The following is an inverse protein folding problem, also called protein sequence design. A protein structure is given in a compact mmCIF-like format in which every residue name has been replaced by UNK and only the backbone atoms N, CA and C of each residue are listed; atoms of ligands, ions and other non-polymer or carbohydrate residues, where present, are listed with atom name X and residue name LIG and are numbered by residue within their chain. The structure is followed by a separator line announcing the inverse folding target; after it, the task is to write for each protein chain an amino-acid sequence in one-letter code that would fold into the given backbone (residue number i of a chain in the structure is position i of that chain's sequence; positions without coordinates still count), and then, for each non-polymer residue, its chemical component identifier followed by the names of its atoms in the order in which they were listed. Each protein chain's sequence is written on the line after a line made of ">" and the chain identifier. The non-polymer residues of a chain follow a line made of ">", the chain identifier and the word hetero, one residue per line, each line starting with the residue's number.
data_IF_949160786067
#
_entry.id   IF_949160786067
#
_cell.length_a   1.000
_cell.length_b   1.000
_cell.length_c   1.000
_cell.angle_alpha   90.00
_cell.angle_beta   90.00
_cell.angle_gamma   90.00
#
_symmetry.space_group_name_H-M   'P 1'
#
loop_
_entity.id
_entity.type
_entity.pdbx_description
1 polymer ?
#
# COMPACT_ATOMS: atom_id res chain seq x y z
N UNK A 1 57.69 -5.33 -29.28
CA UNK A 1 55.90 -5.12 -29.41
C UNK A 1 55.20 -6.02 -29.56
N UNK A 2 54.90 -6.27 -28.10
CA UNK A 2 53.49 -7.08 -27.31
C UNK A 2 52.51 -6.58 -27.86
N UNK A 3 51.08 -7.00 -28.01
CA UNK A 3 50.64 -7.13 -28.20
C UNK A 3 49.34 -7.38 -27.08
N UNK A 4 49.09 -6.68 -26.35
CA UNK A 4 48.20 -7.70 -25.15
C UNK A 4 46.53 -8.01 -25.75
N UNK A 5 46.16 -9.02 -25.75
CA UNK A 5 44.62 -9.15 -26.44
C UNK A 5 43.62 -8.67 -25.09
N UNK A 6 43.01 -8.19 -24.42
CA UNK A 6 42.24 -7.90 -23.76
C UNK A 6 40.72 -8.54 -23.93
N UNK A 7 40.88 -9.79 -23.58
CA UNK A 7 39.88 -10.65 -23.58
C UNK A 7 38.45 -10.37 -23.15
N UNK A 8 37.85 -9.50 -23.85
CA UNK A 8 35.99 -8.74 -23.02
C UNK A 8 35.28 -10.35 -23.38
N UNK A 9 35.15 -11.11 -21.65
CA UNK A 9 34.57 -11.85 -21.41
C UNK A 9 32.64 -11.01 -21.00
N UNK A 10 32.29 -11.81 -22.31
CA UNK A 10 30.56 -11.42 -22.37
C UNK A 10 30.15 -11.52 -20.84
N UNK A 11 29.69 -10.42 -19.92
CA UNK A 11 28.48 -10.65 -19.07
C UNK A 11 27.43 -11.13 -19.38
N UNK A 12 27.14 -12.10 -19.10
CA UNK A 12 26.04 -12.84 -19.31
C UNK A 12 24.45 -12.24 -17.99
N UNK A 13 23.70 -11.55 -18.47
CA UNK A 13 23.33 -10.84 -18.24
C UNK A 13 21.78 -11.80 -17.80
N UNK A 14 22.05 -12.38 -16.67
CA UNK A 14 21.20 -13.52 -16.06
C UNK A 14 19.87 -12.34 -15.15
N UNK A 15 18.65 -12.70 -16.04
CA UNK A 15 17.48 -11.79 -16.31
C UNK A 15 16.78 -12.27 -14.51
N UNK A 16 16.73 -11.20 -13.86
CA UNK A 16 16.20 -11.38 -12.87
C UNK A 16 14.34 -11.45 -12.98
N UNK A 17 13.84 -11.72 -12.46
CA UNK A 17 12.27 -11.79 -12.73
C UNK A 17 11.78 -11.64 -11.62
N UNK A 18 10.85 -10.30 -12.01
CA UNK A 18 10.52 -9.40 -10.62
C UNK A 18 9.18 -9.79 -10.57
N UNK A 19 8.33 -9.83 -9.60
CA UNK A 19 6.62 -10.43 -9.34
C UNK A 19 6.56 -9.15 -7.95
N UNK A 20 5.02 -8.74 -8.32
CA UNK A 20 4.55 -7.94 -7.31
C UNK A 20 2.65 -8.43 -7.09
N UNK A 21 2.72 -8.50 -5.99
CA UNK A 21 0.89 -8.51 -5.85
C UNK A 21 0.80 -8.91 -4.16
N UNK A 22 -0.08 -9.70 -3.97
CA UNK A 22 -0.66 -10.07 -2.69
C UNK A 22 -0.24 -11.73 -2.13
N UNK A 23 -0.36 -11.85 -1.00
CA UNK A 23 -0.84 -13.19 -0.14
C UNK A 23 -2.11 -12.80 0.74
N UNK A 24 -3.23 -13.58 0.54
CA UNK A 24 -4.58 -13.72 1.12
C UNK A 24 -4.20 -14.82 2.24
N UNK A 25 -4.58 -15.09 3.29
CA UNK A 25 -5.51 -15.81 4.50
C UNK A 25 -6.57 -16.30 3.83
N UNK A 26 -6.58 -17.39 4.24
CA UNK A 26 -7.96 -18.64 3.68
C UNK A 26 -9.24 -17.84 3.64
N UNK A 27 -9.13 -17.76 5.25
CA UNK A 27 -10.64 -16.97 5.87
C UNK A 27 -10.48 -15.70 5.19
N UNK A 28 -9.68 -15.20 4.29
CA UNK A 28 -9.74 -13.76 3.95
C UNK A 28 -9.39 -12.73 5.09
N UNK A 29 -9.14 -13.08 5.96
CA UNK A 29 -9.45 -11.98 7.17
C UNK A 29 -8.17 -11.07 6.74
N UNK A 30 -7.06 -11.57 6.30
CA UNK A 30 -6.13 -10.50 5.76
C UNK A 30 -5.51 -10.84 4.47
N UNK A 31 -4.78 -9.91 3.79
CA UNK A 31 -4.55 -9.52 2.47
C UNK A 31 -3.04 -8.36 2.67
N UNK A 32 -1.52 -9.10 2.59
CA UNK A 32 -0.49 -8.32 2.42
C UNK A 32 0.11 -8.23 1.19
N UNK A 33 0.72 -6.85 0.91
CA UNK A 33 1.37 -6.59 -0.42
C UNK A 33 2.44 -7.56 -0.28
N UNK A 34 3.06 -8.22 -1.37
CA UNK A 34 4.21 -9.29 -1.34
C UNK A 34 4.92 -8.44 -2.47
N UNK A 35 6.25 -8.68 -2.36
CA UNK A 35 7.13 -9.21 -3.76
C UNK A 35 7.86 -9.87 -3.56
N UNK A 36 8.05 -10.63 -5.01
CA UNK A 36 8.54 -11.76 -5.16
C UNK A 36 9.88 -11.63 -6.37
N UNK A 37 11.36 -11.81 -6.14
CA UNK A 37 12.53 -11.59 -6.73
C UNK A 37 13.23 -12.91 -6.85
N UNK A 38 13.21 -13.43 -7.93
CA UNK A 38 13.99 -14.97 -8.10
C UNK A 38 14.83 -14.80 -9.59
N UNK A 39 15.70 -15.20 -9.16
CA UNK A 39 16.77 -15.78 -10.35
C UNK A 39 16.64 -17.55 -10.32
N UNK A 40 16.51 -18.10 -11.59
CA UNK A 40 16.42 -19.36 -11.88
C UNK A 40 17.57 -19.43 -12.31
N UNK A 41 18.41 -21.10 -12.23
CA UNK A 41 19.59 -21.52 -13.27
C UNK A 41 18.95 -23.05 -13.08
N UNK A 42 18.73 -24.10 -13.90
CA UNK A 42 18.23 -24.49 -14.33
C UNK A 42 16.71 -24.56 -13.73
N UNK A 43 16.63 -25.60 -12.42
CA UNK A 43 15.53 -26.52 -11.95
C UNK A 43 15.64 -25.50 -10.38
N UNK A 44 17.10 -24.50 -10.07
CA UNK A 44 17.08 -23.94 -8.87
C UNK A 44 16.33 -22.78 -8.56
N UNK A 45 15.90 -22.09 -7.95
CA UNK A 45 15.42 -20.83 -8.07
C UNK A 45 16.52 -20.28 -6.44
N UNK A 46 16.75 -18.59 -6.54
CA UNK A 46 17.32 -18.37 -5.54
C UNK A 46 16.64 -16.64 -5.73
N UNK A 47 16.95 -16.35 -4.45
CA UNK A 47 16.32 -14.51 -4.57
C UNK A 47 15.62 -14.76 -3.13
N UNK A 48 14.87 -13.61 -3.22
CA UNK A 48 14.47 -12.90 -1.89
C UNK A 48 12.66 -12.73 -1.73
N UNK A 49 11.87 -13.01 -0.94
CA UNK A 49 10.57 -12.11 -0.98
C UNK A 49 10.51 -10.83 0.08
N UNK A 50 9.77 -10.11 -0.32
CA UNK A 50 9.21 -8.92 1.04
C UNK A 50 7.79 -9.04 1.52
N UNK A 51 7.05 -9.89 3.01
CA UNK A 51 6.20 -9.27 3.14
C UNK A 51 6.08 -7.71 3.43
N UNK A 52 4.74 -7.54 3.40
CA UNK A 52 3.90 -6.42 3.31
C UNK A 52 5.04 -5.73 3.06
N UNK A 53 5.55 -5.44 1.47
CA UNK A 53 6.00 -4.86 0.62
C UNK A 53 5.94 -3.22 0.23
N UNK A 54 6.92 -2.46 0.44
CA UNK A 54 6.65 -0.79 0.61
C UNK A 54 5.63 -0.38 1.53
N UNK A 55 5.09 -1.06 2.77
CA UNK A 55 4.84 -1.05 3.87
C UNK A 55 4.93 -0.72 5.06
N UNK A 56 4.87 -0.42 6.41
CA UNK A 56 5.28 -0.45 7.77
C UNK A 56 5.54 -2.32 7.68
N UNK A 57 6.48 -2.14 8.90
CA UNK A 57 6.89 -3.65 9.04
C UNK A 57 7.10 -4.98 8.08
N UNK A 58 7.84 -4.00 6.98
CA UNK A 58 8.72 -4.64 6.09
C UNK A 58 9.27 -5.79 6.30
N UNK A 59 9.10 -7.14 5.93
CA UNK A 59 10.27 -8.41 6.36
C UNK A 59 10.45 -8.94 4.37
N UNK A 60 11.96 -8.64 4.56
CA UNK A 60 12.69 -9.22 3.68
C UNK A 60 13.30 -10.68 4.12
N UNK A 61 12.94 -11.97 3.71
CA UNK A 61 13.31 -13.27 3.31
C UNK A 61 14.32 -13.44 2.51
N UNK A 62 15.37 -14.19 2.64
CA UNK A 62 16.08 -15.11 1.66
C UNK A 62 15.25 -16.17 1.31
N UNK A 63 15.01 -16.28 -0.09
CA UNK A 63 14.44 -17.58 -0.65
C UNK A 63 14.86 -18.73 -1.42
N UNK A 64 14.47 -19.61 -1.38
CA UNK A 64 15.07 -20.87 -2.59
C UNK A 64 14.15 -21.51 -2.91
N UNK A 65 14.80 -22.38 -4.07
CA UNK A 65 13.03 -23.48 -4.49
C UNK A 65 13.80 -23.92 -5.45
N UNK A 66 12.70 -24.50 -6.63
CA UNK A 66 12.74 -25.31 -7.21
C UNK A 66 11.46 -25.45 -8.32
N UNK A 67 12.03 -25.50 -9.52
CA UNK A 67 10.81 -26.09 -10.35
C UNK A 67 10.48 -27.39 -10.88
N UNK A 68 8.96 -27.42 -10.11
CA UNK A 68 8.95 -29.30 -11.02
C UNK A 68 8.72 -29.44 -12.40
N UNK A 69 9.10 -30.17 -13.17
CA UNK A 69 9.27 -29.71 -14.71
C UNK A 69 7.78 -30.31 -14.91
N UNK A 70 7.39 -31.72 -14.38
CA UNK A 70 6.15 -32.16 -14.36
C UNK A 70 4.98 -31.48 -14.18
N UNK A 71 4.76 -31.35 -13.25
CA UNK A 71 3.25 -30.59 -12.36
C UNK A 71 3.66 -28.77 -12.59
N UNK A 72 5.14 -27.95 -13.26
CA UNK A 72 5.16 -27.07 -13.62
C UNK A 72 5.20 -26.18 -12.61
N UNK A 73 5.18 -26.64 -11.36
CA UNK A 73 5.29 -26.03 -10.48
C UNK A 73 6.44 -25.43 -9.72
N UNK A 74 6.36 -23.72 -9.30
CA UNK A 74 7.75 -23.55 -8.55
C UNK A 74 7.22 -23.71 -6.71
N UNK A 75 8.44 -24.09 -6.42
CA UNK A 75 8.20 -24.86 -4.88
C UNK A 75 9.39 -24.52 -4.59
N UNK A 76 8.69 -22.83 -3.83
CA UNK A 76 9.75 -21.49 -2.98
C UNK A 76 9.67 -21.79 -1.60
N UNK A 77 10.03 -21.67 -0.90
CA UNK A 77 10.72 -21.31 0.33
C UNK A 77 11.55 -20.24 0.98
N UNK A 78 10.70 -19.56 2.03
CA UNK A 78 11.92 -18.76 3.06
C UNK A 78 12.70 -19.23 3.91
N UNK A 79 14.26 -18.86 3.94
CA UNK A 79 14.94 -19.68 4.61
C UNK A 79 15.17 -18.76 6.02
N UNK A 80 15.51 -17.44 5.49
CA UNK A 80 15.97 -16.35 6.68
C UNK A 80 15.49 -14.93 6.60
N UNK A 81 15.31 -14.62 7.65
CA UNK A 81 15.08 -13.01 7.27
C UNK A 81 16.48 -12.00 7.10
N UNK A 82 16.30 -11.50 6.09
CA UNK A 82 17.53 -10.73 5.45
C UNK A 82 17.68 -9.25 6.38
N UNK A 83 16.40 -8.58 6.53
CA UNK A 83 15.28 -7.31 6.83
C UNK A 83 14.78 -7.58 7.46
N UNK A 84 14.25 -6.52 8.26
CA UNK A 84 12.54 -6.25 8.86
C UNK A 84 12.34 -5.21 9.55
N UNK A 85 11.05 -4.07 9.62
CA UNK A 85 11.34 -3.14 10.25
C UNK A 85 10.10 -3.43 11.45
N UNK A 86 10.27 -5.10 11.64
CA UNK A 86 9.23 -5.31 12.86
C UNK A 86 10.11 -5.47 14.34
N UNK A 87 9.99 -4.87 15.21
CA UNK A 87 10.31 -4.66 16.18
C UNK A 87 10.39 -5.89 17.59
N UNK A 88 10.12 -6.88 16.62
CA UNK A 88 9.45 -8.43 17.97
C UNK A 88 10.72 -9.30 17.58
N UNK A 89 10.73 -10.31 18.49
CA UNK A 89 12.23 -11.27 19.01
C UNK A 89 11.98 -12.44 17.24
N UNK A 90 13.17 -12.87 16.84
CA UNK A 90 12.90 -13.37 15.59
C UNK A 90 12.47 -14.94 15.37
N UNK A 91 11.70 -15.88 16.72
CA UNK A 91 11.28 -17.00 16.46
C UNK A 91 9.58 -16.47 16.68
N UNK A 92 9.35 -15.47 16.80
CA UNK A 92 7.74 -15.36 16.03
C UNK A 92 7.49 -15.84 14.54
N UNK A 93 8.55 -15.20 13.74
CA UNK A 93 8.52 -14.99 12.85
C UNK A 93 7.91 -16.53 11.64
N UNK A 94 6.49 -16.03 10.87
CA UNK A 94 6.26 -17.08 9.93
C UNK A 94 6.33 -17.22 8.63
N UNK A 95 7.83 -18.12 8.38
CA UNK A 95 8.32 -18.56 7.48
C UNK A 95 7.21 -19.39 6.12
N UNK A 96 7.12 -18.64 5.00
CA UNK A 96 6.43 -19.25 3.90
C UNK A 96 7.19 -20.45 3.01
N UNK A 97 6.30 -21.25 3.08
CA UNK A 97 5.94 -22.39 1.85
C UNK A 97 5.68 -22.13 0.81
N UNK A 98 5.73 -21.85 -0.69
CA UNK A 98 4.94 -20.87 -1.50
C UNK A 98 4.95 -22.42 -2.26
N UNK A 99 3.95 -22.73 -2.98
CA UNK A 99 3.61 -23.70 -4.35
C UNK A 99 2.64 -22.65 -5.17
N UNK A 100 3.39 -22.37 -6.29
CA UNK A 100 2.73 -21.29 -7.43
C UNK A 100 2.83 -21.46 -8.70
N UNK A 101 2.30 -21.75 -9.76
CA UNK A 101 2.44 -21.74 -11.17
C UNK A 101 2.71 -20.51 -11.65
N UNK A 102 3.35 -20.86 -12.97
CA UNK A 102 3.39 -19.60 -13.88
C UNK A 102 2.00 -19.71 -15.07
N UNK A 103 0.78 -18.54 -14.78
CA UNK A 103 0.08 -18.14 -16.31
C UNK A 103 0.74 -17.02 -16.98
N UNK A 104 1.34 -17.08 -17.94
CA UNK A 104 1.90 -16.01 -19.03
C UNK A 104 2.80 -15.10 -17.94
N UNK A 105 2.14 -13.91 -17.70
CA UNK A 105 3.04 -13.19 -16.38
C UNK A 105 2.63 -12.88 -15.50
N UNK A 106 1.58 -13.98 -14.71
CA UNK A 106 1.53 -14.17 -13.69
C UNK A 106 1.92 -15.09 -12.78
N UNK A 107 1.60 -15.50 -11.71
CA UNK A 107 2.06 -16.51 -10.75
C UNK A 107 1.05 -16.06 -9.38
N UNK A 108 0.67 -17.54 -9.68
CA UNK A 108 -0.43 -18.14 -8.57
C UNK A 108 -0.35 -19.29 -7.91
N UNK A 109 -1.07 -19.34 -6.53
CA UNK A 109 -1.05 -20.92 -6.13
C UNK A 109 -1.29 -20.46 -4.54
N UNK A 110 -0.81 -21.49 -3.62
CA UNK A 110 -0.94 -21.27 -1.97
C UNK A 110 0.36 -21.33 -1.47
N UNK A 111 0.37 -20.82 -0.29
CA UNK A 111 1.37 -21.07 0.97
C UNK A 111 0.97 -21.83 2.42
N UNK A 112 1.83 -22.39 2.50
CA UNK A 112 1.52 -22.68 4.04
C UNK A 112 2.96 -21.96 4.84
N UNK A 113 2.54 -21.30 5.98
CA UNK A 113 3.88 -20.85 6.79
C UNK A 113 3.86 -21.23 8.10
N UNK A 114 4.66 -21.59 8.65
CA UNK A 114 5.48 -22.00 9.79
C UNK A 114 5.62 -21.36 10.46
N UNK A 115 6.01 -21.33 11.97
CA UNK A 115 7.17 -20.85 12.74
C UNK A 115 8.26 -21.62 12.25
N UNK A 116 9.40 -21.25 13.15
CA UNK A 116 11.05 -22.33 13.53
C UNK A 116 10.76 -23.19 13.89
N UNK A 117 9.20 -23.46 15.14
CA UNK A 117 9.43 -24.57 15.69
C UNK A 117 8.79 -25.70 14.73
N UNK A 118 8.12 -25.28 13.65
CA UNK A 118 7.13 -25.88 12.63
C UNK A 118 5.88 -26.06 13.02
N UNK A 119 5.38 -25.56 13.92
CA UNK A 119 4.13 -25.23 14.41
C UNK A 119 3.57 -24.32 13.14
N UNK A 120 1.97 -24.60 12.54
CA UNK A 120 1.42 -23.75 11.82
C UNK A 120 1.02 -22.34 11.91
N UNK A 121 1.31 -21.62 11.71
CA UNK A 121 1.20 -19.70 11.88
C UNK A 121 0.12 -19.29 10.58
N UNK A 122 -0.07 -19.58 9.42
CA UNK A 122 -0.52 -19.46 8.29
C UNK A 122 -0.65 -19.98 7.14
N UNK A 123 -1.68 -20.16 6.45
CA UNK A 123 -2.49 -20.75 5.19
C UNK A 123 -3.30 -19.63 4.28
N UNK A 124 -2.85 -19.82 3.08
CA UNK A 124 -3.31 -19.06 1.92
C UNK A 124 -3.36 -19.07 0.58
N UNK A 125 -3.42 -17.86 -0.29
CA UNK A 125 -3.26 -17.88 -1.54
C UNK A 125 -2.23 -16.56 -1.71
N UNK A 126 -1.66 -17.13 -3.20
CA UNK A 126 -0.48 -15.94 -3.58
C UNK A 126 -0.88 -15.87 -4.84
N UNK A 127 -0.80 -14.53 -5.06
CA UNK A 127 -1.40 -13.31 -6.51
C UNK A 127 -0.36 -12.56 -7.00
N UNK A 128 0.76 -13.01 -8.13
CA UNK A 128 1.67 -11.70 -8.14
C UNK A 128 1.64 -11.60 -9.74
N UNK A 129 1.90 -10.61 -10.59
CA UNK A 129 2.14 -10.23 -11.48
C UNK A 129 3.48 -9.95 -11.76
N UNK A 130 4.09 -10.15 -13.24
CA UNK A 130 5.48 -9.33 -13.31
C UNK A 130 5.46 -7.80 -13.26
N UNK A 131 6.37 -7.54 -12.10
CA UNK A 131 6.47 -5.66 -11.98
C UNK A 131 6.54 -4.88 -13.65
N UNK A 132 7.60 -5.25 -14.65
CA UNK A 132 7.01 -4.35 -15.60
C UNK A 132 5.97 -4.77 -16.52
N UNK A 133 5.34 -5.87 -16.31
CA UNK A 133 4.07 -5.64 -17.15
C UNK A 133 2.58 -4.83 -16.16
N UNK A 134 2.91 -5.05 -14.53
CA UNK A 134 1.98 -3.89 -13.99
C UNK A 134 2.58 -2.56 -14.38
N UNK A 135 3.92 -2.45 -14.04
CA UNK A 135 4.15 -1.01 -14.69
C UNK A 135 3.70 -0.41 -15.75
N UNK A 136 4.22 -0.94 -17.12
CA UNK A 136 3.28 -0.73 -17.93
C UNK A 136 1.62 -0.61 -18.21
N UNK A 137 1.01 -1.29 -17.61
CA UNK A 137 -0.46 -0.87 -16.97
C UNK A 137 -0.59 0.21 -16.74
N UNK A 138 0.34 0.98 -15.44
CA UNK A 138 -0.11 1.75 -14.93
C UNK A 138 0.70 2.85 -15.51
N UNK A 139 1.68 3.03 -16.32
CA UNK A 139 1.90 4.22 -17.34
C UNK A 139 1.17 4.30 -18.29
N UNK A 140 0.51 3.33 -19.12
CA UNK A 140 -0.79 3.59 -19.71
C UNK A 140 -2.11 3.62 -19.64
N UNK A 141 -1.89 3.52 -18.09
CA UNK A 141 -3.54 4.19 -16.82
C UNK A 141 -3.02 5.10 -16.57
N UNK A 142 -2.04 6.04 -16.18
CA UNK A 142 -1.27 7.62 -16.55
C UNK A 142 -1.27 7.89 -17.56
N UNK A 143 -0.97 7.11 -18.52
CA UNK A 143 -1.21 7.94 -19.92
C UNK A 143 -2.44 8.43 -20.29
N UNK A 144 -3.06 7.35 -20.08
CA UNK A 144 -5.11 8.13 -20.19
C UNK A 144 -5.45 8.67 -19.38
N UNK A 145 -4.84 8.85 -18.18
CA UNK A 145 -5.42 9.88 -17.15
C UNK A 145 -4.64 11.25 -17.32
N UNK A 146 -3.45 11.43 -18.17
CA UNK A 146 -2.87 12.64 -18.26
C UNK A 146 -3.52 12.92 -19.67
N UNK A 147 -3.69 12.32 -20.42
CA UNK A 147 -4.48 12.59 -22.29
C UNK A 147 -5.71 13.55 -21.65
N UNK A 148 -6.40 12.53 -20.63
CA UNK A 148 -7.92 12.69 -20.30
C UNK A 148 -7.79 14.34 -19.62
N UNK A 149 -6.88 14.25 -18.41
CA UNK A 149 -6.30 14.69 -17.83
C UNK A 149 -6.10 16.56 -18.54
N UNK A 150 -5.21 16.14 -19.85
CA UNK A 150 -4.91 17.05 -20.83
C UNK A 150 -5.69 17.93 -21.86
N UNK A 151 -6.95 16.74 -21.79
CA UNK A 151 -8.00 17.22 -22.49
C UNK A 151 -9.36 17.98 -21.56
N UNK A 152 -9.36 17.54 -20.39
CA UNK A 152 -9.73 18.41 -19.21
C UNK A 152 -8.98 19.50 -18.95
N UNK A 153 -8.04 19.85 -19.09
CA UNK A 153 -7.28 21.07 -18.97
C UNK A 153 -7.13 22.04 -20.15
N UNK A 154 -7.28 21.10 -21.51
CA UNK A 154 -7.90 22.35 -22.40
C UNK A 154 -8.97 22.87 -22.67
N UNK A 155 -9.72 21.52 -22.13
CA UNK A 155 -11.07 22.40 -22.21
C UNK A 155 -11.58 23.76 -20.71
N UNK A 156 -10.47 23.48 -19.76
CA UNK A 156 -10.59 24.21 -18.69
C UNK A 156 -9.46 25.55 -18.79
N UNK A 157 -8.59 25.25 -19.81
CA UNK A 157 -8.02 26.67 -20.45
C UNK A 157 -8.68 27.43 -21.62
N UNK A 158 -9.44 26.89 -22.04
CA UNK A 158 -10.22 27.51 -22.54
C UNK A 158 -11.60 28.21 -21.61
N UNK A 159 -11.48 27.68 -20.44
CA UNK A 159 -12.31 28.39 -19.33
C UNK A 159 -11.59 29.29 -18.48
N UNK A 160 -10.21 28.93 -18.22
CA UNK A 160 -9.30 29.77 -17.32
C UNK A 160 -8.30 30.94 -18.06
N UNK A 161 -8.89 31.34 -19.22
CA UNK A 161 -8.84 32.73 -19.67
C UNK A 161 -9.25 33.53 -18.87
N UNK A 162 -10.54 33.10 -17.78
CA UNK A 162 -10.86 33.65 -17.13
C UNK A 162 -10.50 33.25 -15.54
N UNK A 163 -9.54 32.56 -15.03
CA UNK A 163 -8.77 32.42 -13.48
C UNK A 163 -8.01 31.49 -13.38
N UNK A 164 -7.09 31.85 -12.48
CA UNK A 164 -5.84 31.07 -11.92
C UNK A 164 -6.14 29.91 -11.03
N UNK A 165 -5.20 28.93 -11.50
CA UNK A 165 -4.78 27.60 -10.79
C UNK A 165 -4.99 26.62 -9.67
N UNK A 166 -4.92 25.38 -10.84
CA UNK A 166 -4.13 24.42 -10.40
C UNK A 166 -4.99 23.00 -9.24
N UNK A 167 -5.55 22.05 -9.62
CA UNK A 167 -5.99 20.76 -8.62
C UNK A 167 -4.51 19.82 -8.59
N UNK A 168 -4.88 18.78 -7.39
CA UNK A 168 -4.51 17.36 -7.13
C UNK A 168 -5.18 16.79 -6.70
N UNK A 169 -5.00 15.42 -7.02
CA UNK A 169 -5.30 13.61 -7.06
C UNK A 169 -4.17 12.77 -7.13
N UNK A 170 -4.58 11.90 -5.71
CA UNK A 170 -4.27 11.07 -5.84
C UNK A 170 -5.03 10.18 -4.36
N UNK A 171 -5.52 8.57 -5.05
CA UNK A 171 -6.37 8.00 -4.22
C UNK A 171 -5.35 7.01 -3.29
N UNK A 172 -5.89 6.91 -1.59
CA UNK A 172 -5.13 5.58 -1.06
C UNK A 172 -6.77 5.12 -0.10
N UNK A 173 -7.68 4.56 -0.60
CA UNK A 173 -8.28 3.27 0.22
C UNK A 173 -9.04 3.82 1.90
N UNK A 174 -10.42 4.43 1.21
CA UNK A 174 -11.93 4.04 1.48
C UNK A 174 -12.64 4.72 0.67
N UNK A 175 -13.45 4.65 0.36
CA UNK A 175 -14.44 4.91 -0.20
C UNK A 175 -14.66 6.99 -0.11
N UNK A 176 -15.10 7.38 -1.44
CA UNK A 176 -15.20 8.55 -1.16
C UNK A 176 -16.66 8.69 -0.95
N UNK A 177 -17.21 8.74 0.20
CA UNK A 177 -18.59 8.45 0.79
C UNK A 177 -19.19 10.18 0.81
N UNK A 178 -20.62 10.08 0.47
CA UNK A 178 -21.05 10.67 0.69
C UNK A 178 -21.82 11.02 2.35
N UNK A 179 -21.80 11.90 2.73
CA UNK A 179 -22.15 11.85 4.05
C UNK A 179 -23.21 13.25 4.28
N UNK A 180 -24.84 12.83 4.09
CA UNK A 180 -25.76 14.44 4.19
C UNK A 180 -26.07 14.38 5.68
N UNK A 181 -26.29 15.77 6.07
CA UNK A 181 -26.67 16.54 7.35
C UNK A 181 -27.78 17.27 7.22
N UNK A 182 -28.93 17.12 7.30
CA UNK A 182 -29.77 18.52 7.17
C UNK A 182 -29.48 19.45 8.02
N UNK A 183 -28.70 19.73 8.43
CA UNK A 183 -28.39 20.90 9.61
C UNK A 183 -26.78 20.91 10.36
N UNK A 184 -26.36 21.59 10.75
CA UNK A 184 -24.89 21.66 11.73
C UNK A 184 -24.59 20.55 11.53
N UNK A 185 -22.99 19.89 11.43
CA UNK A 185 -22.31 18.54 11.86
C UNK A 185 -21.19 19.62 12.75
N UNK A 186 -20.46 18.57 13.24
CA UNK A 186 -18.96 18.26 13.88
C UNK A 186 -18.01 17.30 13.75
N UNK A 187 -17.29 17.56 13.29
CA UNK A 187 -16.01 16.15 13.10
C UNK A 187 -15.04 16.15 14.80
N UNK A 188 -15.49 14.91 15.11
CA UNK A 188 -14.28 15.07 16.40
C UNK A 188 -13.17 13.98 15.72
N UNK A 189 -11.93 14.40 15.97
CA UNK A 189 -10.65 13.35 15.31
C UNK A 189 -9.99 13.41 16.70
N UNK A 190 -9.57 12.10 16.76
CA UNK A 190 -8.81 11.45 18.19
C UNK A 190 -7.98 10.44 17.64
N UNK A 191 -7.00 10.11 18.77
CA UNK A 191 -6.06 8.74 18.86
C UNK A 191 -7.00 7.87 19.39
N UNK A 192 -7.40 6.85 18.62
CA UNK A 192 -8.12 6.16 19.48
C UNK A 192 -7.28 5.08 20.22
N UNK A 193 -6.21 4.54 19.69
CA UNK A 193 -5.13 3.63 20.26
C UNK A 193 -4.04 4.31 21.71
N UNK A 194 -3.04 4.77 20.85
CA UNK A 194 -1.74 5.27 22.09
C UNK A 194 -1.50 6.41 21.55
N UNK A 195 -1.18 7.60 22.49
CA UNK A 195 -0.68 8.82 22.04
C UNK A 195 0.58 8.59 21.92
N UNK A 196 1.18 8.13 20.95
CA UNK A 196 2.66 7.60 20.56
C UNK A 196 3.39 8.01 19.36
N UNK A 197 2.76 9.64 19.03
CA UNK A 197 3.63 10.69 18.22
C UNK A 197 2.55 10.79 17.30
N UNK A 198 1.52 10.14 16.58
CA UNK A 198 0.60 10.07 15.49
C UNK A 198 0.32 11.64 14.90
N UNK A 199 0.73 12.04 13.76
CA UNK A 199 0.56 13.42 13.43
C UNK A 199 -0.72 13.24 11.79
N UNK A 200 -0.80 14.22 12.21
CA UNK A 200 -2.18 14.28 11.07
C UNK A 200 -2.12 16.01 10.50
N UNK A 201 -2.50 15.87 9.25
CA UNK A 201 -2.38 17.33 8.74
C UNK A 201 -4.28 16.89 7.98
N UNK A 202 -4.76 18.51 8.14
CA UNK A 202 -6.54 18.62 7.81
C UNK A 202 -6.58 19.89 6.77
N UNK A 203 -7.40 19.43 5.67
CA UNK A 203 -7.78 20.37 4.73
C UNK A 203 -9.11 20.48 4.52
N UNK A 204 -9.50 21.48 4.19
CA UNK A 204 -11.09 21.65 4.14
C UNK A 204 -11.19 22.29 2.57
N UNK A 205 -12.02 21.96 1.65
CA UNK A 205 -12.18 22.86 0.78
C UNK A 205 -10.80 22.59 0.17
N UNK A 206 -9.75 21.76 0.22
CA UNK A 206 -8.42 22.09 -0.31
C UNK A 206 -7.45 23.07 0.35
N UNK A 207 -7.78 24.11 1.41
CA UNK A 207 -7.28 24.44 1.82
C UNK A 207 -6.77 23.83 3.21
N UNK A 208 -5.50 24.24 3.54
CA UNK A 208 -5.12 23.76 4.82
C UNK A 208 -5.82 24.65 6.32
N UNK A 209 -6.48 23.69 6.97
CA UNK A 209 -6.76 23.85 8.37
C UNK A 209 -6.08 23.88 9.30
N UNK A 210 -5.14 22.37 9.60
CA UNK A 210 -4.92 22.24 10.51
C UNK A 210 -3.17 21.37 9.54
N UNK A 211 -2.32 22.01 10.36
CA UNK A 211 -0.71 21.64 10.11
C UNK A 211 -0.15 20.55 11.15
N UNK A 212 0.27 19.28 10.69
CA UNK A 212 0.91 18.46 11.48
C UNK A 212 0.86 18.30 12.98
N UNK A 213 -0.79 18.18 12.99
CA UNK A 213 -1.14 18.01 14.83
C UNK A 213 -0.62 16.80 14.65
N UNK A 214 -0.36 16.74 16.17
CA UNK A 214 -0.21 15.70 17.04
C UNK A 214 -0.97 15.49 17.67
N UNK A 215 -1.84 13.99 16.77
CA UNK A 215 -3.14 13.39 17.56
C UNK A 215 -3.07 12.81 18.97
N UNK A 216 -4.21 13.34 19.79
CA UNK A 216 -4.09 12.93 20.96
C UNK A 216 -6.13 12.06 20.96
N UNK A 217 -5.69 11.36 22.53
CA UNK A 217 -6.84 10.64 22.89
C UNK A 217 -8.16 11.55 22.88
N UNK A 218 -7.71 12.66 23.56
CA UNK A 218 -8.74 13.65 24.11
C UNK A 218 -8.76 14.57 22.42
N UNK A 219 -10.48 14.28 22.03
CA UNK A 219 -10.75 14.68 20.59
C UNK A 219 -10.85 16.07 20.82
N UNK A 220 -10.00 16.49 19.58
CA UNK A 220 -9.93 17.84 18.41
C UNK A 220 -11.22 18.06 17.67
N UNK A 221 -11.86 18.72 18.12
CA UNK A 221 -13.58 19.20 17.16
C UNK A 221 -13.49 20.20 16.79
N UNK A 222 -13.89 20.19 15.33
CA UNK A 222 -13.83 20.94 14.29
C UNK A 222 -15.89 21.11 14.14
N UNK A 223 -16.18 22.66 14.41
CA UNK A 223 -17.70 22.65 14.38
C UNK A 223 -17.80 23.24 13.06
N UNK A 224 -18.74 22.43 12.23
CA UNK A 224 -19.25 23.36 11.07
C UNK A 224 -21.13 23.86 10.83
N UNK A 225 -21.16 24.78 10.23
CA UNK A 225 -22.49 25.75 10.85
C UNK A 225 -23.07 25.08 9.32
N UNK A 226 -24.59 24.93 9.35
CA UNK A 226 -25.38 24.43 8.45
C UNK A 226 -25.07 25.29 6.88
N UNK A 227 -25.47 25.03 6.06
CA UNK A 227 -24.64 25.19 4.76
C UNK A 227 -25.17 24.36 3.42
N UNK A 228 -25.51 25.51 2.42
CA UNK A 228 -25.88 24.74 0.90
C UNK A 228 -25.13 24.20 -0.24
N UNK A 229 -23.75 24.18 0.82
CA UNK A 229 -22.38 23.61 -0.25
C UNK A 229 -21.96 22.41 0.63
N UNK A 230 -21.33 21.43 -0.46
CA UNK A 230 -20.48 20.53 -0.08
C UNK A 230 -19.60 20.76 0.07
N UNK A 231 -18.88 20.07 1.24
CA UNK A 231 -17.09 20.12 2.24
C UNK A 231 -16.45 18.64 1.73
N UNK A 232 -15.51 19.66 1.57
CA UNK A 232 -14.49 18.15 1.02
C UNK A 232 -13.45 18.47 2.23
N UNK A 233 -13.64 16.95 2.87
CA UNK A 233 -12.55 17.00 4.35
C UNK A 233 -11.91 15.78 4.32
N UNK A 234 -10.24 16.73 3.87
CA UNK A 234 -9.43 15.63 3.77
C UNK A 234 -8.24 15.72 5.02
N UNK A 235 -8.00 14.60 5.77
CA UNK A 235 -7.49 14.08 6.97
C UNK A 235 -6.02 13.02 6.29
N UNK A 236 -5.07 13.81 6.72
CA UNK A 236 -3.65 12.96 5.64
C UNK A 236 -3.03 12.61 7.28
N UNK A 237 -2.48 11.15 6.88
CA UNK A 237 -1.38 10.76 8.40
C UNK A 237 -0.24 11.34 7.76
N UNK A 238 0.78 12.03 8.30
CA UNK A 238 2.07 12.18 7.72
C UNK A 238 2.70 11.45 8.54
N UNK A 239 2.90 10.89 9.36
CA UNK A 239 3.52 9.31 10.19
C UNK A 239 2.45 8.61 10.82
N UNK A 240 3.11 7.76 11.13
CA UNK A 240 2.49 6.29 11.79
C UNK A 240 3.05 6.32 13.30
N UNK A 241 3.30 7.06 14.00
CA UNK A 241 3.84 7.37 15.59
C UNK A 241 5.13 6.09 15.79
N UNK A 242 5.36 6.15 16.91
CA UNK A 242 6.55 5.17 17.48
C UNK A 242 5.75 3.74 17.25
N UNK A 243 4.78 3.22 16.90
CA UNK A 243 3.92 1.81 16.86
C UNK A 243 2.95 1.87 15.70
N UNK A 244 3.24 1.54 14.45
CA UNK A 244 2.13 1.44 13.37
C UNK A 244 1.06 1.09 13.83
N UNK A 245 -0.51 1.17 13.09
CA UNK A 245 -0.53 2.46 12.28
C UNK A 245 -0.94 3.70 12.97
N UNK A 246 -0.84 4.98 11.85
CA UNK A 246 -1.59 5.70 12.69
C UNK A 246 -2.95 5.59 12.66
N UNK A 247 -3.33 5.91 14.06
CA UNK A 247 -4.38 5.70 14.81
C UNK A 247 -5.72 6.52 14.67
N UNK A 248 -5.60 7.95 13.94
CA UNK A 248 -6.98 8.18 14.01
C UNK A 248 -7.71 8.19 13.90
N UNK A 249 -8.95 8.49 14.85
CA UNK A 249 -10.27 8.40 14.55
C UNK A 249 -11.00 9.11 14.29
N UNK A 250 -12.02 9.27 13.13
CA UNK A 250 -12.91 10.47 13.20
C UNK A 250 -14.55 9.82 13.63
N UNK A 251 -15.29 10.99 13.89
CA UNK A 251 -16.30 10.86 14.25
C UNK A 251 -17.09 12.13 13.35
N UNK A 252 -18.14 11.81 12.68
CA UNK A 252 -18.61 13.03 11.92
C UNK A 252 -20.29 12.98 13.03
N UNK A 253 -20.79 14.05 13.43
CA UNK A 253 -22.37 13.84 13.85
C UNK A 253 -23.11 15.31 13.61
N UNK A 254 -24.13 15.27 13.54
CA UNK A 254 -25.27 15.91 14.23
C UNK A 254 -26.03 15.79 15.29
N UNK A 255 -27.29 16.31 15.49
CA UNK A 255 -27.99 16.09 16.58
C UNK A 255 -29.27 14.66 16.26
N UNK A 256 -28.45 14.39 15.35
CA UNK A 256 -29.81 13.67 14.59
C UNK A 256 -28.90 12.23 13.98
N UNK A 257 -27.92 12.53 13.45
CA UNK A 257 -26.94 11.12 13.10
C UNK A 257 -25.38 11.50 13.46
N UNK A 258 -24.57 10.00 13.39
CA UNK A 258 -23.40 9.83 13.74
C UNK A 258 -22.59 8.87 12.90
N UNK A 259 -21.66 9.02 12.29
CA UNK A 259 -20.73 8.14 11.36
C UNK A 259 -19.47 8.35 11.97
N UNK A 260 -19.10 7.13 12.36
CA UNK A 260 -17.79 6.54 12.62
C UNK A 260 -16.62 6.63 11.62
N UNK A 261 -15.30 6.48 11.28
CA UNK A 261 -14.55 6.31 10.40
C UNK A 261 -13.22 6.09 11.23
N UNK A 262 -12.98 5.13 11.09
CA UNK A 262 -11.71 4.14 11.60
C UNK A 262 -10.46 4.56 10.88
N UNK A 263 -9.44 5.26 10.79
CA UNK A 263 -8.39 5.59 10.51
C UNK A 263 -6.90 4.64 11.07
N UNK A 264 -6.81 3.71 9.89
CA UNK A 264 -5.56 2.97 10.24
C UNK A 264 -4.70 3.24 8.88
N UNK A 265 -3.91 4.34 9.39
CA UNK A 265 -2.87 4.95 7.82
C UNK A 265 -1.79 4.74 7.91
N UNK A 266 -1.28 4.14 6.58
CA UNK A 266 0.63 4.27 6.59
C UNK A 266 0.67 6.06 6.35
N UNK A 267 1.98 6.39 6.09
CA UNK A 267 1.94 7.75 6.47
C UNK A 267 1.93 8.02 4.68
N UNK A 268 1.00 9.40 4.49
CA UNK A 268 0.69 9.84 3.52
C UNK A 268 -0.36 9.51 3.08
N UNK A 269 -1.11 8.13 3.63
CA UNK A 269 -2.12 7.95 4.04
C UNK A 269 -3.56 8.70 4.13
N UNK A 270 -4.63 8.65 3.61
CA UNK A 270 -5.57 9.92 4.27
C UNK A 270 -7.36 9.51 4.02
N UNK A 271 -8.04 9.71 4.74
CA UNK A 271 -9.46 9.72 5.06
C UNK A 271 -9.91 10.77 3.86
N UNK A 272 -11.08 11.09 3.11
CA UNK A 272 -11.70 11.79 2.48
C UNK A 272 -12.76 12.12 2.49
N UNK A 273 -13.44 12.73 3.19
CA UNK A 273 -15.12 12.84 3.79
C UNK A 273 -15.38 14.16 2.91
N UNK A 274 -16.60 13.65 1.83
CA UNK A 274 -17.09 14.48 1.52
C UNK A 274 -19.03 14.84 2.16
N UNK A 275 -19.24 15.50 2.26
CA UNK A 275 -19.90 16.21 3.49
C UNK A 275 -21.33 17.05 2.95
N UNK A 276 -22.16 17.18 2.51
CA UNK A 276 -23.47 17.60 2.17
C UNK A 276 -23.80 18.01 3.79
#
# INVERSE_FOLDING_TARGET
>A
MKIFFFLLIPFLLLSQDKYVGVITLNDNSLTLPFFLKFDMNKDKINGYSITNYKKSNETKNRISGHLNKETNEFKIFEKEILSTDFEESIDEFCFLTMTIKKDKNNLTGTFIGNYSNGDLCAEGYVYLIKEQVLNRKIKKIEKHASDLMVSQIDSLINYANTSDSIAFVKLTHEQEKLYNFSDSFSIAIWDKQREDGDTISIYINNELYLDKYCIKNKPHIINFPNSDFTRNIKIIANNTGSVFPNSVAVTLYSKESSFYVNGRLDSLEYINLIVN
#
